data_IF_736778527239
#
_entry.id   IF_736778527239
#
_cell.length_a   1.000
_cell.length_b   1.000
_cell.length_c   1.000
_cell.angle_alpha   90.00
_cell.angle_beta   90.00
_cell.angle_gamma   90.00
#
_symmetry.space_group_name_H-M   'P 1'
#
loop_
_entity.id
_entity.type
_entity.pdbx_description
1 polymer ?
#
# COMPACT_ATOMS: atom_id res chain seq x y z
N UNK A 1 3.83 -3.45 9.18
CA UNK A 1 4.80 -1.57 7.89
C UNK A 1 3.05 -1.42 7.72
N UNK A 2 1.94 -1.86 6.54
CA UNK A 2 0.91 -1.64 7.00
C UNK A 2 -0.08 -0.48 7.62
N UNK A 3 -0.12 0.65 8.09
CA UNK A 3 -1.26 1.15 8.54
C UNK A 3 -2.55 0.14 9.37
N UNK A 4 -2.65 -0.29 10.62
CA UNK A 4 -3.52 -0.83 11.14
C UNK A 4 -5.00 -0.87 9.90
N UNK A 5 -5.49 0.85 10.10
CA UNK A 5 -6.57 1.05 9.09
C UNK A 5 -6.73 0.40 8.53
N UNK A 6 -5.64 0.17 6.96
CA UNK A 6 -5.73 -0.13 5.93
C UNK A 6 -5.52 -1.87 5.99
N UNK A 7 -4.47 -2.33 6.52
CA UNK A 7 -3.99 -3.55 6.78
C UNK A 7 -5.23 -4.44 7.06
N UNK A 8 -6.18 -4.27 7.55
CA UNK A 8 -7.59 -5.05 8.08
C UNK A 8 -8.58 -5.21 6.55
N UNK A 9 -7.98 -4.52 5.65
CA UNK A 9 -8.70 -4.24 3.99
C UNK A 9 -7.87 -4.58 2.86
N UNK A 10 -6.73 -4.70 3.11
CA UNK A 10 -5.65 -4.37 2.36
C UNK A 10 -4.78 -5.79 2.54
N UNK A 11 -3.85 -6.42 1.69
CA UNK A 11 -2.78 -7.57 1.98
C UNK A 11 -1.22 -7.44 0.70
N UNK A 12 -0.53 -7.21 1.15
CA UNK A 12 0.80 -7.24 0.21
C UNK A 12 0.78 -8.32 -0.37
N UNK A 13 0.62 -8.34 -1.94
CA UNK A 13 0.62 -9.21 -3.09
C UNK A 13 2.27 -9.12 -3.67
N UNK A 14 3.01 -7.78 -3.66
CA UNK A 14 3.94 -7.88 -4.68
C UNK A 14 5.02 -7.06 -3.83
N UNK A 15 6.61 -6.93 -3.70
CA UNK A 15 6.82 -5.48 -3.65
C UNK A 15 8.31 -5.97 -4.09
N UNK A 16 8.15 -5.56 -5.49
CA UNK A 16 9.20 -5.62 -6.74
C UNK A 16 9.63 -4.02 -7.16
N UNK A 17 10.92 -3.94 -7.49
CA UNK A 17 11.31 -2.50 -8.15
C UNK A 17 10.43 -1.48 -7.94
N UNK A 18 11.05 -1.10 -6.68
CA UNK A 18 10.32 0.21 -5.84
C UNK A 18 8.95 -0.20 -6.08
N UNK A 19 7.97 -0.53 -6.59
CA UNK A 19 6.05 -1.19 -6.46
C UNK A 19 5.81 -1.85 -5.86
N UNK A 20 5.19 -1.43 -4.67
CA UNK A 20 4.49 -1.78 -3.72
C UNK A 20 2.73 -2.36 -4.69
N UNK A 21 2.46 -3.66 -4.51
CA UNK A 21 1.38 -3.85 -5.31
C UNK A 21 0.52 -4.26 -3.66
N UNK A 22 -0.54 -3.88 -3.05
CA UNK A 22 -1.66 -4.10 -2.34
C UNK A 22 -2.90 -4.58 -3.16
N UNK A 23 -3.08 -5.59 -3.23
CA UNK A 23 -4.34 -6.43 -3.00
C UNK A 23 -5.48 -6.11 -2.03
N UNK A 24 -6.42 -5.21 -2.82
CA UNK A 24 -7.72 -4.61 -1.63
C UNK A 24 -8.96 -5.16 -1.79
N UNK A 25 -9.65 -5.68 -0.62
CA UNK A 25 -10.79 -6.34 -0.71
C UNK A 25 -11.82 -5.90 -0.95
N UNK A 26 -11.85 -4.51 -0.67
CA UNK A 26 -12.98 -3.12 -1.45
C UNK A 26 -12.97 -2.01 -2.07
N UNK A 27 -13.76 -2.12 -3.04
CA UNK A 27 -13.44 -0.87 -3.68
C UNK A 27 -13.51 1.29 -2.80
N UNK A 28 -14.04 1.04 -1.83
CA UNK A 28 -14.01 2.09 -0.51
C UNK A 28 -12.42 2.17 -0.19
N UNK A 29 -11.94 1.01 0.05
CA UNK A 29 -10.61 0.74 0.53
C UNK A 29 -9.86 1.43 -0.45
N UNK A 30 -9.79 0.88 -1.50
CA UNK A 30 -9.01 1.28 -2.64
C UNK A 30 -8.75 2.95 -3.07
N UNK A 31 -10.06 3.35 -2.97
CA UNK A 31 -10.18 5.22 -2.75
C UNK A 31 -9.41 5.68 -1.95
N UNK A 32 -9.65 5.37 -0.81
CA UNK A 32 -8.86 5.71 0.42
C UNK A 32 -7.04 5.28 0.46
N UNK A 33 -7.30 4.54 -0.42
CA UNK A 33 -5.39 4.40 -0.09
C UNK A 33 -4.99 5.51 -1.32
N UNK A 34 -5.80 5.45 -2.33
CA UNK A 34 -4.93 6.44 -3.19
C UNK A 34 -5.41 7.91 -3.00
N UNK A 35 -6.43 8.36 -1.83
CA UNK A 35 -5.93 9.76 -1.72
C UNK A 35 -4.94 9.97 -0.11
N UNK A 36 -4.35 8.59 0.22
CA UNK A 36 -3.63 8.72 1.35
C UNK A 36 -2.05 8.27 0.78
N UNK A 37 -1.76 8.05 -0.40
CA UNK A 37 -0.95 7.45 -1.61
C UNK A 37 0.16 8.33 -0.81
N UNK A 38 0.93 9.30 -1.12
CA UNK A 38 1.84 10.09 -0.92
C UNK A 38 2.07 9.84 0.59
N UNK A 39 1.49 10.23 1.74
CA UNK A 39 1.41 9.81 3.04
C UNK A 39 1.91 8.18 3.53
N UNK A 40 1.45 7.24 2.63
CA UNK A 40 1.44 5.84 3.13
C UNK A 40 3.21 5.68 2.40
N UNK A 41 3.70 6.27 1.29
CA UNK A 41 4.75 6.14 0.42
C UNK A 41 5.52 6.64 1.83
N UNK A 42 5.49 7.81 1.90
CA UNK A 42 6.71 8.22 3.16
C UNK A 42 6.62 7.60 4.25
N UNK A 43 5.24 6.89 5.37
CA UNK A 43 5.18 6.21 6.08
C UNK A 43 6.18 5.14 5.61
N UNK A 44 6.17 4.12 4.43
CA UNK A 44 6.55 2.90 4.17
C UNK A 44 8.27 3.26 3.59
N UNK A 45 8.58 4.64 3.49
CA UNK A 45 10.19 4.77 2.80
C UNK A 45 11.10 5.33 4.28
N UNK A 46 10.07 5.85 5.24
CA UNK A 46 10.61 6.28 6.84
C UNK A 46 11.23 4.61 7.34
N UNK A 47 10.41 3.85 7.27
CA UNK A 47 10.61 2.10 7.67
C UNK A 47 11.72 2.16 7.12
N UNK A 48 13.12 1.89 7.95
CA UNK A 48 14.28 1.32 7.41
C UNK A 48 14.78 0.18 6.50
N UNK A 49 13.64 -1.14 7.16
CA UNK A 49 13.49 -2.32 6.82
C UNK A 49 13.10 -2.78 5.55
N UNK A 50 12.42 -1.86 5.04
CA UNK A 50 11.97 -1.58 3.54
C UNK A 50 12.58 -0.91 2.48
N UNK A 51 12.48 -1.84 1.49
CA UNK A 51 13.21 -0.61 0.26
C UNK A 51 12.44 0.39 -0.38
N UNK A 52 13.23 1.67 -0.77
CA UNK A 52 12.21 2.48 -1.13
C UNK A 52 11.33 2.21 -1.91
N UNK A 53 10.30 2.42 -1.48
CA UNK A 53 8.37 2.61 -2.27
C UNK A 53 8.65 4.02 -3.28
N UNK A 54 8.14 3.79 -4.60
CA UNK A 54 8.56 5.11 -5.56
C UNK A 54 6.95 4.88 -5.96
N UNK A 55 6.27 3.61 -6.18
CA UNK A 55 5.28 3.42 -6.30
C UNK A 55 4.22 2.83 -5.78
N UNK A 56 3.08 2.83 -5.60
CA UNK A 56 1.77 1.89 -4.95
C UNK A 56 0.83 1.20 -5.95
N UNK A 57 0.49 0.35 -6.81
CA UNK A 57 -0.38 -0.24 -7.04
C UNK A 57 -1.42 -0.69 -6.30
N UNK A 58 -2.73 -0.69 -6.71
CA UNK A 58 -3.88 -0.93 -5.56
C UNK A 58 -4.10 -1.80 -6.85
N UNK A 59 -4.54 -3.30 -6.32
CA UNK A 59 -5.33 -4.04 -7.18
C UNK A 59 -6.92 -5.01 -6.62
N UNK A 60 -7.68 -4.05 -6.99
CA UNK A 60 -9.27 -4.79 -6.35
C UNK A 60 -9.25 -6.35 -6.52
N UNK A 61 -9.72 -7.04 -5.54
CA UNK A 61 -9.96 -8.56 -5.69
C UNK A 61 -11.45 -8.58 -4.83
N UNK A 62 -12.48 -9.47 -5.77
CA UNK A 62 -13.67 -9.83 -5.18
C UNK A 62 -13.68 -10.58 -4.39
#
# INVERSE_FOLDING_TARGET
FLPETIGQFCHVMNLKEHCLVLGIRNSAAATRIRYQEEELLNHLNRQSNLPTILKLECVVRP
#
